data_IF_530958814653
#
_entry.id   IF_530958814653
#
_cell.length_a   1.000
_cell.length_b   1.000
_cell.length_c   1.000
_cell.angle_alpha   90.00
_cell.angle_beta   90.00
_cell.angle_gamma   90.00
#
_symmetry.space_group_name_H-M   'P 1'
#
loop_
_entity.id
_entity.type
_entity.pdbx_description
1 polymer ?
#
# COMPACT_ATOMS: atom_id res chain seq x y z
N UNK A 1 37.65 -70.05 2.44
CA UNK A 1 36.45 -69.27 2.31
C UNK A 1 36.13 -67.81 2.72
N UNK A 2 36.87 -67.18 3.79
CA UNK A 2 36.29 -66.44 4.79
C UNK A 2 37.35 -64.92 4.45
N UNK A 3 37.84 -65.17 3.40
CA UNK A 3 38.72 -63.74 2.79
C UNK A 3 37.77 -62.77 2.23
N UNK A 4 37.16 -63.39 1.04
CA UNK A 4 36.22 -62.71 0.39
C UNK A 4 34.73 -62.37 0.71
N UNK A 5 34.43 -62.77 1.55
CA UNK A 5 32.74 -62.57 2.63
C UNK A 5 33.85 -60.70 3.57
N UNK A 6 34.82 -60.92 4.01
CA UNK A 6 35.25 -59.40 4.84
C UNK A 6 35.30 -58.22 3.65
N UNK A 7 36.54 -58.61 2.83
CA UNK A 7 36.25 -58.12 1.93
C UNK A 7 35.09 -56.91 1.13
N UNK A 8 34.20 -57.95 0.81
CA UNK A 8 32.80 -57.05 0.65
C UNK A 8 31.79 -56.37 1.79
N UNK A 9 32.10 -57.03 2.41
CA UNK A 9 31.46 -56.80 4.37
C UNK A 9 31.90 -55.01 4.16
N UNK A 10 33.38 -55.39 4.02
CA UNK A 10 34.33 -53.69 4.45
C UNK A 10 33.77 -52.39 3.06
N UNK A 11 33.69 -53.92 1.91
CA UNK A 11 33.43 -52.34 0.92
C UNK A 11 32.18 -52.10 1.10
N UNK A 12 31.27 -52.52 1.22
CA UNK A 12 29.85 -51.91 1.62
C UNK A 12 29.33 -51.02 3.51
N UNK A 13 30.06 -51.39 4.04
CA UNK A 13 30.44 -50.75 5.29
C UNK A 13 30.86 -49.21 4.95
N UNK A 14 31.87 -48.95 4.26
CA UNK A 14 33.08 -48.13 3.89
C UNK A 14 32.24 -47.27 2.61
N UNK A 15 31.24 -47.74 1.71
CA UNK A 15 30.04 -47.41 0.92
C UNK A 15 29.25 -46.58 1.62
N UNK A 16 28.48 -47.08 2.48
CA UNK A 16 27.40 -46.62 3.78
C UNK A 16 27.91 -45.38 4.49
N UNK A 17 28.93 -45.34 4.72
CA UNK A 17 30.02 -44.15 5.70
C UNK A 17 30.01 -43.00 4.75
N UNK A 18 30.41 -43.89 3.33
CA UNK A 18 30.86 -42.24 2.54
C UNK A 18 29.22 -41.64 1.97
N UNK A 19 28.55 -42.09 1.51
CA UNK A 19 26.90 -41.97 1.29
C UNK A 19 26.54 -41.20 3.12
N UNK A 20 26.24 -41.64 3.91
CA UNK A 20 25.89 -40.66 5.23
C UNK A 20 26.73 -39.33 5.31
N UNK A 21 27.85 -39.40 5.30
CA UNK A 21 28.74 -38.54 5.42
C UNK A 21 28.57 -37.17 4.06
N UNK A 22 27.95 -37.84 2.82
CA UNK A 22 27.91 -36.66 1.93
C UNK A 22 26.81 -36.45 2.35
N UNK A 23 25.23 -36.92 2.94
CA UNK A 23 23.93 -36.32 3.14
C UNK A 23 23.70 -35.60 4.12
N UNK A 24 24.77 -36.05 5.17
CA UNK A 24 24.64 -34.92 6.56
C UNK A 24 25.93 -33.90 6.24
N UNK A 25 26.73 -33.54 5.34
CA UNK A 25 27.40 -32.77 4.70
C UNK A 25 26.21 -31.32 3.72
N UNK A 26 25.22 -31.75 3.15
CA UNK A 26 24.63 -31.22 2.51
C UNK A 26 23.27 -30.57 3.04
N UNK A 27 22.83 -31.32 3.79
CA UNK A 27 22.16 -30.14 5.13
C UNK A 27 22.53 -29.66 6.25
N UNK A 28 24.21 -29.59 6.24
CA UNK A 28 24.82 -28.77 6.99
C UNK A 28 24.65 -27.47 6.14
N UNK A 29 25.24 -27.86 4.75
CA UNK A 29 25.96 -26.36 3.96
C UNK A 29 24.44 -25.86 3.94
N UNK A 30 23.35 -26.13 3.93
CA UNK A 30 21.97 -25.67 3.24
C UNK A 30 21.38 -24.47 4.29
N UNK A 31 21.72 -24.95 5.39
CA UNK A 31 21.39 -24.01 6.23
C UNK A 31 22.41 -22.78 6.96
N UNK A 32 23.46 -22.72 6.17
CA UNK A 32 24.71 -21.65 6.05
C UNK A 32 24.65 -20.30 5.05
N UNK A 33 23.77 -20.37 4.51
CA UNK A 33 23.24 -19.64 3.15
C UNK A 33 23.49 -18.10 3.79
N UNK A 34 24.24 -17.39 3.45
CA UNK A 34 23.76 -15.99 3.98
C UNK A 34 22.90 -15.39 3.00
N UNK A 35 21.61 -14.72 3.30
CA UNK A 35 20.76 -14.02 2.86
C UNK A 35 21.20 -12.81 2.64
N UNK A 36 22.21 -12.33 0.88
CA UNK A 36 22.33 -11.58 0.77
C UNK A 36 20.59 -10.35 0.36
N UNK A 37 20.86 -9.64 1.24
CA UNK A 37 20.14 -8.45 1.05
C UNK A 37 20.50 -7.55 -0.36
N UNK A 38 20.12 -8.08 -1.41
CA UNK A 38 19.87 -7.27 -2.61
C UNK A 38 19.24 -5.99 -2.49
N UNK A 39 20.06 -4.92 -1.47
CA UNK A 39 19.60 -3.24 -2.18
C UNK A 39 19.47 -3.28 -3.44
N UNK A 40 17.71 -3.36 -3.89
CA UNK A 40 17.55 -2.40 -5.27
C UNK A 40 18.06 -1.29 -4.28
N UNK A 41 17.99 0.24 -5.62
CA UNK A 41 17.50 1.24 -5.26
C UNK A 41 16.12 1.53 -5.12
N UNK A 42 15.43 1.16 -4.74
CA UNK A 42 13.89 1.61 -4.50
C UNK A 42 14.17 2.82 -4.08
N UNK A 43 13.82 3.66 -5.25
CA UNK A 43 13.64 5.37 -4.74
C UNK A 43 12.50 5.05 -4.05
N UNK A 44 13.36 6.08 -3.03
CA UNK A 44 12.13 5.76 -1.69
C UNK A 44 11.24 6.89 -1.91
N UNK A 45 9.87 6.65 -2.52
CA UNK A 45 8.98 7.01 -2.61
C UNK A 45 8.78 7.19 -0.81
N UNK A 46 8.73 8.53 -0.23
CA UNK A 46 8.37 8.60 0.93
C UNK A 46 7.38 8.28 1.60
N UNK A 47 7.53 6.89 2.37
CA UNK A 47 6.71 6.03 3.10
C UNK A 47 6.48 7.25 4.51
N UNK A 48 6.54 8.55 4.18
CA UNK A 48 5.80 8.79 5.70
C UNK A 48 4.22 8.37 5.19
N UNK A 49 3.36 7.30 6.40
CA UNK A 49 1.95 6.96 6.27
C UNK A 49 0.87 7.96 5.39
N UNK A 50 0.73 7.82 4.21
CA UNK A 50 0.02 8.34 3.33
C UNK A 50 -1.16 8.70 4.03
N UNK A 51 -1.99 9.69 4.59
CA UNK A 51 -3.04 10.06 4.93
C UNK A 51 -4.66 9.79 4.15
N UNK A 52 -4.27 9.02 2.88
CA UNK A 52 -5.44 9.27 1.85
C UNK A 52 -4.57 7.42 1.36
N UNK A 53 -5.26 6.65 0.39
CA UNK A 53 -4.78 5.99 -0.29
C UNK A 53 -3.75 6.18 -1.70
N UNK A 54 -3.38 5.23 -2.27
CA UNK A 54 -2.36 5.37 -3.62
C UNK A 54 -3.51 5.68 -4.95
N UNK A 55 -3.55 6.86 -5.20
CA UNK A 55 -4.27 7.51 -6.54
C UNK A 55 -4.08 6.44 -7.60
N UNK A 56 -2.94 5.43 -7.54
CA UNK A 56 -2.44 5.13 -9.17
C UNK A 56 -3.27 3.74 -8.68
N UNK A 57 -3.91 3.37 -7.82
CA UNK A 57 -5.09 2.30 -7.73
C UNK A 57 -6.49 2.82 -8.34
N UNK A 58 -6.82 4.14 -8.78
CA UNK A 58 -8.43 4.77 -9.03
C UNK A 58 -7.43 4.90 -10.38
N UNK A 59 -8.80 5.64 -11.62
CA UNK A 59 -8.64 5.87 -12.59
C UNK A 59 -9.50 7.27 -12.65
N UNK A 60 -9.31 7.95 -13.88
CA UNK A 60 -9.75 8.92 -14.07
C UNK A 60 -10.43 9.98 -13.00
N UNK A 61 -11.72 10.25 -12.75
CA UNK A 61 -12.07 11.45 -11.82
C UNK A 61 -11.52 10.88 -10.63
N UNK A 62 -11.60 9.91 -10.37
CA UNK A 62 -11.29 9.53 -8.77
C UNK A 62 -9.63 9.48 -9.20
N UNK A 63 -9.45 9.13 -10.13
CA UNK A 63 -7.42 9.23 -9.40
C UNK A 63 -6.64 10.64 -9.40
N UNK A 64 -8.05 11.41 -9.70
CA UNK A 64 -7.66 12.86 -10.02
C UNK A 64 -8.01 13.11 -8.72
N UNK A 65 -9.10 12.93 -7.84
CA UNK A 65 -9.42 13.53 -6.54
C UNK A 65 -8.58 12.76 -5.82
N UNK A 66 -7.90 12.02 -5.44
CA UNK A 66 -7.07 11.03 -4.58
C UNK A 66 -5.37 11.82 -4.80
N UNK A 67 -5.16 12.17 -6.18
CA UNK A 67 -4.25 12.99 -6.01
C UNK A 67 -4.23 14.30 -5.27
N UNK A 68 -5.42 14.60 -5.74
CA UNK A 68 -5.93 16.18 -4.63
C UNK A 68 -5.82 16.23 -3.46
N UNK A 69 -6.27 14.95 -2.60
CA UNK A 69 -6.07 14.68 -1.52
C UNK A 69 -5.02 14.30 -0.91
N UNK A 70 -3.78 13.53 -1.74
CA UNK A 70 -2.76 13.59 -1.27
C UNK A 70 -2.17 14.85 -1.19
N UNK A 71 -2.15 15.69 -2.51
CA UNK A 71 -1.22 16.93 -2.55
C UNK A 71 -1.95 17.93 -1.61
N UNK A 72 -3.05 18.50 -0.89
CA UNK A 72 -3.54 19.35 -0.14
C UNK A 72 -4.42 19.19 1.19
N UNK A 73 -3.49 18.06 2.07
CA UNK A 73 -4.65 17.77 2.91
C UNK A 73 -5.09 18.60 3.99
N UNK A 74 -4.17 19.40 3.96
CA UNK A 74 -4.11 21.16 4.93
C UNK A 74 -5.78 21.41 4.56
N UNK A 75 -6.24 22.10 3.89
CA UNK A 75 -6.95 22.13 2.83
C UNK A 75 -8.28 21.50 2.58
N UNK A 76 -8.05 19.92 2.70
CA UNK A 76 -9.50 19.65 3.28
C UNK A 76 -10.21 18.90 4.22
N UNK A 77 -9.02 18.99 5.10
CA UNK A 77 -8.96 19.24 6.22
C UNK A 77 -9.85 19.70 6.58
N UNK A 78 -10.59 20.57 6.27
CA UNK A 78 -11.20 21.76 6.92
C UNK A 78 -12.62 22.39 6.11
N UNK A 79 -12.59 21.13 5.30
CA UNK A 79 -13.85 20.99 4.29
C UNK A 79 -14.82 19.84 4.53
N UNK A 80 -16.10 20.51 4.80
CA UNK A 80 -16.89 18.90 4.97
C UNK A 80 -17.40 18.53 4.09
N UNK A 81 -17.75 17.05 3.75
CA UNK A 81 -18.29 16.36 2.61
C UNK A 81 -19.72 16.25 3.13
N UNK A 82 -20.42 17.14 1.79
CA UNK A 82 -22.15 17.50 1.80
C UNK A 82 -22.39 15.64 1.16
N UNK A 83 -22.08 14.73 1.10
CA UNK A 83 -22.14 13.18 0.46
C UNK A 83 -23.42 12.17 1.28
N UNK A 84 -23.15 12.73 3.31
CA UNK A 84 -23.22 11.90 4.06
C UNK A 84 -22.85 10.92 4.49
N UNK A 85 -21.47 10.64 4.29
CA UNK A 85 -20.74 10.18 4.40
C UNK A 85 -20.40 9.90 6.23
N UNK A 86 -20.08 10.86 7.00
CA UNK A 86 -20.18 11.37 8.28
C UNK A 86 -21.11 10.64 9.41
N UNK A 87 -22.23 10.46 9.01
CA UNK A 87 -23.74 9.79 9.46
C UNK A 87 -23.39 7.76 9.35
N UNK A 88 -22.35 7.65 8.37
CA UNK A 88 -22.87 6.10 7.80
C UNK A 88 -21.26 5.49 8.09
N UNK A 89 -20.28 6.35 7.43
CA UNK A 89 -18.76 5.35 7.34
C UNK A 89 -17.88 6.15 8.70
N UNK A 90 -18.24 7.52 9.23
CA UNK A 90 -17.61 8.63 10.04
C UNK A 90 -16.63 9.55 9.59
N UNK A 91 -16.56 9.28 8.24
CA UNK A 91 -15.63 10.23 7.57
C UNK A 91 -16.06 11.86 8.15
N UNK A 92 -14.90 12.89 8.48
CA UNK A 92 -15.48 14.08 9.29
C UNK A 92 -15.60 15.30 8.12
N UNK A 93 -14.04 15.04 7.21
CA UNK A 93 -14.06 15.60 6.23
C UNK A 93 -13.68 15.01 5.07
N UNK A 94 -13.27 16.09 3.83
CA UNK A 94 -12.86 15.58 2.75
C UNK A 94 -11.68 15.09 2.45
N UNK A 95 -10.94 15.11 3.52
CA UNK A 95 -9.82 13.83 3.23
C UNK A 95 -9.76 12.65 4.09
N UNK A 96 -10.86 12.77 5.12
CA UNK A 96 -11.16 11.27 5.61
C UNK A 96 -11.50 10.20 4.43
N UNK A 97 -12.73 11.20 3.43
CA UNK A 97 -13.09 10.47 2.46
C UNK A 97 -12.84 9.77 1.66
N UNK A 98 -10.93 10.11 1.64
CA UNK A 98 -9.63 9.37 0.66
C UNK A 98 -8.53 8.53 1.51
N UNK A 99 -9.30 8.63 2.70
CA UNK A 99 -8.49 7.26 3.06
C UNK A 99 -8.63 6.07 3.33
N UNK A 100 -10.27 5.71 2.79
CA UNK A 100 -10.61 4.10 2.11
C UNK A 100 -11.27 4.26 0.45
N UNK A 101 -11.52 3.53 0.08
CA UNK A 101 -12.50 3.68 -1.55
C UNK A 101 -13.89 3.86 -1.73
N UNK A 102 -14.14 4.80 -0.14
CA UNK A 102 -15.64 5.51 -0.61
C UNK A 102 -15.51 6.33 -1.88
N UNK A 103 -14.76 7.49 -1.66
CA UNK A 103 -14.46 8.51 -2.54
C UNK A 103 -14.41 7.92 -3.84
N UNK A 104 -13.65 6.85 -4.61
CA UNK A 104 -13.72 6.26 -5.35
C UNK A 104 -14.69 6.35 -6.77
N UNK A 105 -15.96 5.73 -6.06
CA UNK A 105 -17.15 5.83 -5.77
C UNK A 105 -18.30 6.54 -6.21
N UNK A 106 -17.80 7.81 -5.43
CA UNK A 106 -19.12 8.93 -4.98
C UNK A 106 -18.57 10.06 -5.44
N UNK A 107 -19.69 10.30 -6.16
CA UNK A 107 -19.53 11.72 -7.34
C UNK A 107 -19.07 12.72 -6.34
N UNK A 108 -20.29 13.05 -5.04
CA UNK A 108 -19.76 14.06 -4.37
C UNK A 108 -18.68 14.14 -3.82
N UNK A 109 -18.03 13.23 -3.32
CA UNK A 109 -16.52 12.84 -2.43
C UNK A 109 -15.91 13.61 -3.68
N UNK A 110 -15.65 12.91 -4.77
CA UNK A 110 -15.18 13.56 -6.29
C UNK A 110 -15.04 14.74 -6.48
N UNK A 111 -16.31 15.61 -6.77
CA UNK A 111 -16.68 16.88 -7.30
C UNK A 111 -16.19 17.47 -5.88
N UNK A 112 -16.73 17.49 -5.13
CA UNK A 112 -16.21 18.80 -4.16
C UNK A 112 -14.64 18.86 -3.96
N UNK A 113 -14.19 17.58 -4.02
CA UNK A 113 -12.31 17.85 -4.09
C UNK A 113 -11.77 18.70 -5.46
N UNK A 114 -12.24 18.14 -6.17
CA UNK A 114 -11.98 18.92 -7.41
C UNK A 114 -12.31 20.12 -7.13
N UNK A 115 -13.64 20.93 -6.90
CA UNK A 115 -13.79 22.31 -6.68
C UNK A 115 -12.80 22.88 -5.86
N UNK A 116 -13.13 22.26 -4.82
CA UNK A 116 -12.30 22.95 -3.74
C UNK A 116 -10.57 22.93 -3.87
N UNK A 117 -10.02 22.25 -4.80
CA UNK A 117 -8.51 22.63 -5.09
C UNK A 117 -8.62 23.48 -6.06
N UNK A 118 -9.53 23.34 -6.71
CA UNK A 118 -9.72 24.31 -8.02
C UNK A 118 -9.62 26.16 -7.44
N UNK A 119 -10.93 26.17 -6.76
CA UNK A 119 -10.92 27.21 -5.96
C UNK A 119 -9.62 28.09 -5.24
N UNK A 120 -9.35 26.73 -4.32
CA UNK A 120 -8.34 27.06 -3.19
C UNK A 120 -6.58 27.78 -4.83
N UNK A 121 -6.80 27.06 -5.59
CA UNK A 121 -5.47 27.07 -6.65
C UNK A 121 -6.00 28.97 -7.46
N UNK A 122 -7.35 29.15 -7.39
CA UNK A 122 -7.76 30.42 -7.52
C UNK A 122 -7.45 31.84 -6.46
N UNK A 123 -7.18 31.19 -5.24
CA UNK A 123 -6.76 32.00 -4.59
C UNK A 123 -8.18 32.48 -3.57
N UNK A 124 -9.15 31.74 -3.78
CA UNK A 124 -10.09 31.98 -2.75
C UNK A 124 -9.94 31.40 -1.39
N UNK A 125 -10.20 32.42 0.24
CA UNK A 125 -9.72 31.94 1.25
C UNK A 125 -11.04 30.13 1.92
N UNK A 126 -10.60 29.66 2.47
CA UNK A 126 -11.54 28.40 2.97
C UNK A 126 -12.95 28.99 2.94
N UNK A 127 -12.78 29.80 4.05
CA UNK A 127 -14.17 29.94 4.33
C UNK A 127 -15.48 30.45 3.16
N UNK A 128 -15.00 30.82 1.82
CA UNK A 128 -15.70 30.86 0.65
C UNK A 128 -15.48 29.85 -0.14
N UNK A 129 -14.54 28.99 0.12
CA UNK A 129 -14.72 27.87 -0.70
C UNK A 129 -15.99 26.42 0.29
N UNK A 130 -15.65 26.94 1.26
CA UNK A 130 -16.82 25.95 2.23
C UNK A 130 -18.36 26.22 1.87
N UNK A 131 -18.76 27.72 2.13
CA UNK A 131 -19.99 28.21 1.36
C UNK A 131 -20.23 27.60 -0.15
N UNK A 132 -19.25 28.09 -1.06
CA UNK A 132 -19.50 27.57 -1.71
C UNK A 132 -19.87 25.69 -2.35
N UNK A 133 -18.69 24.79 -2.02
CA UNK A 133 -20.03 23.82 -1.95
C UNK A 133 -21.05 23.53 -1.31
N UNK A 134 -20.72 24.04 0.34
CA UNK A 134 -22.30 24.23 0.94
C UNK A 134 -23.35 23.91 -0.16
N UNK A 135 -23.17 25.59 -0.66
CA UNK A 135 -24.59 25.76 -1.83
C UNK A 135 -24.99 25.00 -3.02
N UNK A 136 -23.60 24.48 -3.21
CA UNK A 136 -23.19 23.64 -4.48
C UNK A 136 -23.90 22.09 -4.13
N UNK A 137 -23.59 21.75 -3.35
CA UNK A 137 -23.50 20.35 -2.75
C UNK A 137 -24.51 19.89 -1.82
N UNK A 138 -24.82 20.40 -0.59
CA UNK A 138 -26.29 20.49 0.19
C UNK A 138 -27.33 19.40 -0.11
N UNK A 139 -27.86 20.09 -1.37
CA UNK A 139 -29.54 19.91 -1.71
C UNK A 139 -29.06 18.86 -3.70
N UNK A 140 -27.78 18.90 -3.77
CA UNK A 140 -27.58 17.62 -4.69
C UNK A 140 -28.58 16.58 -4.73
N UNK A 141 -29.91 16.23 -5.32
CA UNK A 141 -30.51 15.19 -5.59
C UNK A 141 -30.43 14.76 -6.55
#
# INVERSE_FOLDING_TARGET
MGAREKTHRIALLLALLMIAGALAGTVLWHRSQPVAIARTPSGQSQQGSSLTLDPQEFAGRARQSYEIARKKPSLLTQLHCYCGCDKVLGHRNLLDCHRDNHAASCATCIGETIDSSQMNDQGSPVEQIRDALRARYEFAE
#
